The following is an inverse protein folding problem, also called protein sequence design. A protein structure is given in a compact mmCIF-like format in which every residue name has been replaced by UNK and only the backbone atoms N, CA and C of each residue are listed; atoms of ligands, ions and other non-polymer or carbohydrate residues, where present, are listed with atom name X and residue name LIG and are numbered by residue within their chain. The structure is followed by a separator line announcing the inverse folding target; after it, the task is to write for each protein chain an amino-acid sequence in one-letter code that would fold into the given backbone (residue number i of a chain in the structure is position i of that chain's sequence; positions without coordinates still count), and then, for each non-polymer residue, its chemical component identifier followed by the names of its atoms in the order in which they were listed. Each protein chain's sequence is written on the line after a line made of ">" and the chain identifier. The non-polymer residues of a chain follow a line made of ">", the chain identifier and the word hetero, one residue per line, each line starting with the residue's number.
data_IF_863550437125
#
_entry.id   IF_863550437125
#
_cell.length_a   1.000
_cell.length_b   1.000
_cell.length_c   1.000
_cell.angle_alpha   90.00
_cell.angle_beta   90.00
_cell.angle_gamma   90.00
#
_symmetry.space_group_name_H-M   'P 1'
#
loop_
_entity.id
_entity.type
_entity.pdbx_description
1 polymer ?
#
# COMPACT_ATOMS: atom_id res chain seq x y z
N UNK A 1 7.27 4.84 5.85
CA UNK A 1 6.19 5.34 5.73
C UNK A 1 5.23 5.56 6.69
N UNK A 2 5.09 6.88 6.82
CA UNK A 2 3.86 7.25 8.17
C UNK A 2 2.29 7.23 7.63
N UNK A 3 1.56 6.67 7.66
CA UNK A 3 -0.31 6.76 8.29
C UNK A 3 -0.44 8.07 7.07
N UNK A 4 -0.22 9.41 7.92
CA UNK A 4 -0.47 10.34 7.45
C UNK A 4 0.09 10.42 6.21
N UNK A 5 1.39 10.07 5.38
CA UNK A 5 1.45 10.65 4.14
C UNK A 5 0.99 9.60 3.01
N UNK A 6 0.25 8.35 3.63
CA UNK A 6 -0.73 7.35 2.99
C UNK A 6 -2.18 7.75 2.84
N UNK A 7 -2.71 8.35 3.58
CA UNK A 7 -4.14 8.71 3.76
C UNK A 7 -4.19 9.04 2.11
N UNK A 8 -3.65 10.69 1.68
CA UNK A 8 -4.16 10.54 0.40
C UNK A 8 -4.46 10.06 -0.44
N UNK A 9 -3.78 8.71 -0.56
CA UNK A 9 -3.77 7.80 -1.50
C UNK A 9 -4.79 6.88 -1.75
N UNK A 10 -5.48 7.08 0.25
CA UNK A 10 -6.85 6.03 0.10
C UNK A 10 -8.15 6.09 -1.18
N UNK A 11 -8.93 5.06 -1.32
CA UNK A 11 -9.53 5.32 -2.34
C UNK A 11 -9.13 5.32 -3.79
N UNK A 12 -7.80 5.27 -3.88
CA UNK A 12 -7.50 5.46 -5.18
C UNK A 12 -6.96 3.79 -6.15
N UNK A 13 -6.57 3.68 -7.51
CA UNK A 13 -5.90 2.77 -8.00
C UNK A 13 -4.50 3.23 -7.18
N UNK A 14 -3.53 2.05 -6.90
CA UNK A 14 -1.87 1.90 -6.95
C UNK A 14 -1.37 1.30 -7.18
N UNK A 15 -0.19 1.61 -7.63
CA UNK A 15 0.81 0.77 -7.09
C UNK A 15 1.65 0.66 -6.42
N UNK A 16 1.60 0.04 -5.40
CA UNK A 16 2.71 -0.07 -3.96
C UNK A 16 3.72 -0.77 -4.52
N UNK A 17 5.03 -0.30 -4.01
CA UNK A 17 6.71 -1.12 -3.94
C UNK A 17 6.53 -1.29 -2.43
N UNK A 18 7.43 -2.30 -2.22
CA UNK A 18 7.06 -3.05 -0.68
C UNK A 18 8.80 -3.98 -0.98
N UNK A 19 9.59 -4.11 0.19
CA UNK A 19 10.31 -5.28 0.21
C UNK A 19 9.20 -6.46 0.91
N UNK A 20 9.65 -7.58 0.26
CA UNK A 20 8.89 -9.11 0.86
C UNK A 20 9.81 -9.74 1.92
N UNK A 21 8.91 -11.04 1.93
CA UNK A 21 9.90 -11.70 3.63
C UNK A 21 11.10 -12.57 2.95
N UNK A 22 11.53 -12.05 1.70
CA UNK A 22 13.00 -12.45 1.31
C UNK A 22 13.92 -11.30 0.76
N UNK A 23 13.32 -10.31 1.48
CA UNK A 23 14.08 -9.16 1.84
C UNK A 23 14.16 -8.44 0.07
N UNK A 24 13.53 -8.85 -1.06
CA UNK A 24 13.45 -7.96 -2.41
C UNK A 24 12.37 -7.36 -2.23
N UNK A 25 12.52 -6.17 -3.67
CA UNK A 25 11.96 -5.21 -3.67
C UNK A 25 10.47 -6.36 -4.84
N UNK A 26 9.36 -6.04 -4.16
CA UNK A 26 8.56 -6.49 -4.58
C UNK A 26 7.00 -5.42 -5.34
N UNK A 27 6.23 -5.28 -6.08
CA UNK A 27 4.89 -4.82 -6.33
C UNK A 27 3.83 -5.37 -6.52
N UNK A 28 2.77 -4.47 -6.07
CA UNK A 28 1.06 -4.93 -6.30
C UNK A 28 0.72 -3.99 -6.58
N UNK A 29 -0.10 -4.37 -7.43
CA UNK A 29 -1.13 -2.90 -8.22
C UNK A 29 -2.70 -3.86 -7.85
N UNK A 30 -3.07 -2.78 -7.48
CA UNK A 30 -4.63 -2.58 -7.21
C UNK A 30 -5.01 -1.75 -6.58
N UNK A 31 -6.65 -1.05 -5.69
CA UNK A 31 -7.51 -0.40 -5.24
C UNK A 31 -6.99 -0.20 -3.75
N UNK A 32 -6.54 0.99 -3.18
CA UNK A 32 -6.02 1.03 -1.81
C UNK A 32 -7.03 1.55 -0.61
N UNK A 33 -7.37 0.34 -0.23
CA UNK A 33 -8.89 0.51 0.59
C UNK A 33 -9.07 1.32 2.04
N UNK A 34 -8.30 0.95 2.57
CA UNK A 34 -8.13 1.69 3.72
C UNK A 34 -6.41 1.83 4.77
N UNK A 35 -5.96 2.08 5.41
CA UNK A 35 -4.42 2.29 5.93
C UNK A 35 -5.46 2.15 7.44
N UNK A 36 -5.02 0.88 8.07
CA UNK A 36 -5.28 0.80 9.19
C UNK A 36 -4.04 0.44 10.47
N UNK A 37 -4.35 0.11 12.12
CA UNK A 37 -3.31 -0.66 12.74
C UNK A 37 -3.68 -1.83 13.32
N UNK A 38 -2.78 -2.81 12.67
CA UNK A 38 -3.14 -3.83 13.74
C UNK A 38 -2.20 -4.49 14.96
N UNK A 39 -2.95 -4.55 15.73
CA UNK A 39 -2.35 -4.70 16.97
C UNK A 39 -0.69 -5.43 17.31
N UNK A 40 -0.65 -6.42 16.36
CA UNK A 40 0.68 -7.68 16.39
C UNK A 40 1.50 -6.94 15.56
N UNK A 41 1.03 -6.19 14.21
CA UNK A 41 1.88 -5.83 12.73
C UNK A 41 1.95 -4.04 12.65
N UNK A 42 1.34 -3.30 13.82
CA UNK A 42 1.90 -2.18 13.00
C UNK A 42 0.81 -1.55 12.28
N UNK A 43 1.10 -0.41 11.58
CA UNK A 43 0.47 0.25 10.26
C UNK A 43 0.39 -0.76 9.24
N UNK A 44 -0.84 -1.40 8.43
CA UNK A 44 -0.86 -2.05 7.54
C UNK A 44 -1.68 -1.36 6.47
N UNK A 45 -1.57 -1.37 5.49
CA UNK A 45 -2.29 -0.85 4.36
C UNK A 45 -3.16 -2.00 3.74
N UNK A 46 -3.86 -1.70 3.16
CA UNK A 46 -5.01 -2.89 2.58
C UNK A 46 -5.34 -2.26 1.00
N UNK A 47 -4.74 -3.55 0.43
CA UNK A 47 -4.85 -3.14 -1.23
C UNK A 47 -5.59 -4.30 -1.83
N UNK A 48 -6.63 -3.81 -2.18
CA UNK A 48 -8.19 -4.85 -2.45
C UNK A 48 -7.84 -5.68 -1.21
N UNK A 49 -7.87 -7.31 -1.24
CA UNK A 49 -7.65 -8.14 -0.07
C UNK A 49 -6.07 -8.53 0.40
N UNK A 50 -5.38 -7.73 -0.30
CA UNK A 50 -3.80 -7.81 0.79
C UNK A 50 -3.47 -6.65 1.57
N UNK A 51 -2.65 -7.68 2.75
CA UNK A 51 -2.58 -6.91 3.88
C UNK A 51 -0.99 -6.50 3.69
N UNK A 52 -0.52 -5.25 3.77
CA UNK A 52 0.69 -4.99 3.07
C UNK A 52 1.35 -3.99 5.22
N UNK A 53 2.63 -4.78 5.58
CA UNK A 53 2.85 -3.75 6.56
C UNK A 53 3.38 -2.66 5.94
N UNK A 54 3.36 -1.70 6.24
CA UNK A 54 3.60 -0.04 5.92
C UNK A 54 5.44 0.56 6.08
N UNK A 55 5.73 -0.33 7.32
CA UNK A 55 7.10 -0.49 7.43
C UNK A 55 8.06 -1.25 5.87
N UNK A 56 7.43 -2.11 5.68
CA UNK A 56 7.90 -2.43 4.36
C UNK A 56 8.00 -1.45 3.24
N UNK A 57 6.56 -0.63 2.98
CA UNK A 57 6.95 0.00 2.23
C UNK A 57 7.60 0.86 1.48
N UNK A 58 7.71 0.92 0.42
CA UNK A 58 8.77 1.66 -0.24
C UNK A 58 8.37 3.38 -1.22
N UNK A 59 7.30 2.61 -2.13
CA UNK A 59 6.74 3.47 -2.73
C UNK A 59 5.09 3.66 -2.93
N UNK A 60 4.25 4.70 -3.28
CA UNK A 60 3.19 4.27 -3.64
C UNK A 60 2.99 5.49 -5.06
N UNK A 61 2.40 4.94 -6.20
CA UNK A 61 2.18 5.39 -7.48
C UNK A 61 0.95 5.53 -7.60
N UNK A 62 -0.22 6.18 -7.76
CA UNK A 62 -1.32 6.51 -8.28
C UNK A 62 -1.31 6.09 -9.58
N UNK A 63 -2.35 4.96 -9.61
CA UNK A 63 -2.57 4.32 -11.62
C UNK A 63 -3.89 5.30 -11.94
N UNK A 64 -3.88 6.33 -12.93
CA UNK A 64 -4.74 7.42 -13.28
C UNK A 64 -5.52 6.28 -14.43
N UNK A 65 -6.79 6.06 -13.91
CA UNK A 65 -7.43 5.11 -14.87
C UNK A 65 -7.43 6.33 -16.03
N UNK A 66 -7.04 5.45 -17.45
CA UNK A 66 -7.40 5.99 -18.45
C UNK A 66 -8.55 5.83 -18.58
N UNK A 67 -9.04 7.41 -18.55
CA UNK A 67 -10.69 7.08 -19.33
C UNK A 67 -10.67 6.61 -20.48
N UNK A 68 -11.15 5.82 -20.78
CA UNK A 68 -11.70 5.14 -22.50
C UNK A 68 -12.84 5.91 -22.62
#
# INVERSE_FOLDING_TARGET
>A
MTVQEVKPFVGRQVRVSYVDRAGKEAHTDGFLTSVDYRPMYGAVLLVDEDEISLEKVRAIVVREAKAA
#
